data_IF_074624964363
#
_entry.id   IF_074624964363
#
_cell.length_a   1.000
_cell.length_b   1.000
_cell.length_c   1.000
_cell.angle_alpha   90.00
_cell.angle_beta   90.00
_cell.angle_gamma   90.00
#
_symmetry.space_group_name_H-M   'P 1'
#
loop_
_entity.id
_entity.type
_entity.pdbx_description
1 polymer ?
#
# COMPACT_ATOMS: atom_id res chain seq x y z
N UNK A 1 56.12 5.29 58.39
CA UNK A 1 54.40 5.12 58.02
C UNK A 1 54.36 5.24 56.93
N UNK A 2 53.77 3.92 55.75
CA UNK A 2 53.89 4.07 54.62
C UNK A 2 52.65 4.52 54.11
N UNK A 3 51.89 5.66 53.65
CA UNK A 3 50.81 6.18 53.42
C UNK A 3 50.35 5.84 51.99
N UNK A 4 49.52 4.39 51.92
CA UNK A 4 48.83 4.86 50.81
C UNK A 4 47.85 5.34 50.30
N UNK A 5 47.35 6.64 49.24
CA UNK A 5 46.69 6.77 48.56
C UNK A 5 45.96 6.51 47.63
N UNK A 6 44.83 6.37 48.02
CA UNK A 6 44.20 5.12 46.80
C UNK A 6 43.06 6.32 46.01
N UNK A 7 43.29 6.53 44.65
CA UNK A 7 42.24 7.94 43.97
C UNK A 7 41.25 6.63 43.46
N UNK A 8 40.34 6.86 43.66
CA UNK A 8 39.24 6.50 42.95
C UNK A 8 38.72 7.83 41.66
N UNK A 9 38.67 6.55 40.80
CA UNK A 9 38.62 7.23 39.70
C UNK A 9 36.73 7.04 39.41
N UNK A 10 35.85 7.63 39.68
CA UNK A 10 34.53 7.52 39.52
C UNK A 10 34.38 7.77 37.43
N UNK A 11 34.38 6.59 37.27
CA UNK A 11 34.74 6.36 35.72
C UNK A 11 32.47 6.33 35.48
N UNK A 12 32.00 7.70 35.50
CA UNK A 12 30.77 7.95 34.74
C UNK A 12 30.91 7.51 33.19
N UNK A 13 30.27 6.22 33.02
CA UNK A 13 29.83 5.26 32.24
C UNK A 13 28.56 6.05 32.15
N UNK A 14 28.36 7.27 30.40
CA UNK A 14 27.46 7.59 30.34
C UNK A 14 26.41 6.28 29.53
N UNK A 15 25.36 5.84 29.89
CA UNK A 15 24.51 5.04 29.76
C UNK A 15 24.51 5.83 27.89
N UNK A 16 24.68 5.50 27.15
CA UNK A 16 24.04 6.10 25.98
C UNK A 16 22.68 4.71 25.83
N UNK A 17 21.77 5.32 25.97
CA UNK A 17 20.76 4.78 25.23
C UNK A 17 20.20 5.02 24.47
N UNK A 18 21.28 3.18 23.36
CA UNK A 18 20.90 3.33 22.17
C UNK A 18 19.57 2.90 22.39
N UNK A 19 18.29 4.11 21.56
CA UNK A 19 17.36 3.60 20.69
C UNK A 19 17.54 2.39 19.60
N UNK A 20 17.36 1.18 20.33
CA UNK A 20 17.19 -0.09 19.14
C UNK A 20 15.95 1.00 18.70
N UNK A 21 16.25 1.66 17.18
CA UNK A 21 15.44 1.84 15.39
C UNK A 21 15.45 0.25 15.82
N UNK A 22 14.60 -0.29 15.98
CA UNK A 22 14.07 -2.18 15.11
C UNK A 22 14.15 -1.49 13.75
N UNK A 23 14.97 -2.42 13.03
CA UNK A 23 15.08 -2.29 11.63
C UNK A 23 13.26 -2.85 11.23
N UNK A 24 12.87 -2.14 10.46
CA UNK A 24 11.72 -2.87 9.93
C UNK A 24 11.75 -4.00 9.45
N UNK A 25 10.72 -4.96 9.70
CA UNK A 25 10.44 -6.18 9.75
C UNK A 25 9.39 -6.60 8.32
N UNK A 26 10.49 -6.32 7.46
CA UNK A 26 10.08 -6.50 5.66
C UNK A 26 10.83 -5.89 5.09
N UNK A 27 11.22 -6.25 3.20
CA UNK A 27 12.46 -6.36 2.54
C UNK A 27 11.82 -5.50 1.64
N UNK A 28 10.70 -5.32 0.89
CA UNK A 28 10.28 -4.67 0.22
C UNK A 28 8.57 -3.94 0.01
N UNK A 29 8.02 -3.29 -0.99
CA UNK A 29 6.54 -2.89 -1.22
C UNK A 29 6.39 -3.49 -2.23
N UNK A 30 4.86 -4.47 -2.17
CA UNK A 30 4.23 -4.58 -3.27
C UNK A 30 2.83 -3.01 -3.55
N UNK A 31 3.30 -2.20 -4.76
CA UNK A 31 1.84 -1.15 -4.64
C UNK A 31 0.87 -1.72 -5.54
N UNK A 32 -0.06 -2.32 -4.72
CA UNK A 32 -1.18 -2.89 -5.58
C UNK A 32 -2.43 -2.17 -6.12
N UNK A 33 -2.90 -2.29 -7.12
CA UNK A 33 -4.11 -1.91 -8.43
C UNK A 33 -5.07 -2.88 -8.48
N UNK A 34 -6.04 -2.46 -8.82
CA UNK A 34 -7.01 -3.39 -9.49
C UNK A 34 -7.74 -2.62 -10.45
N UNK A 35 -8.17 -3.34 -11.71
CA UNK A 35 -9.09 -2.82 -13.18
C UNK A 35 -10.51 -3.10 -12.66
N UNK A 36 -11.41 -1.99 -12.31
CA UNK A 36 -12.45 -2.13 -11.91
C UNK A 36 -13.67 -3.29 -12.95
N UNK A 37 -13.27 -3.54 -14.04
CA UNK A 37 -13.91 -4.05 -15.60
C UNK A 37 -13.40 -5.35 -15.20
N UNK A 38 -12.41 -5.67 -14.47
CA UNK A 38 -12.00 -7.40 -14.65
C UNK A 38 -12.63 -7.94 -13.26
N UNK A 39 -13.22 -6.55 -12.15
CA UNK A 39 -14.03 -7.39 -10.95
C UNK A 39 -15.34 -7.80 -11.62
N UNK A 40 -16.07 -6.63 -12.67
CA UNK A 40 -17.01 -6.60 -13.00
C UNK A 40 -18.06 -7.34 -13.70
N UNK A 41 -16.66 -8.47 -15.15
CA UNK A 41 -16.99 -9.23 -15.38
C UNK A 41 -16.32 -10.78 -14.86
N UNK A 42 -16.91 -10.72 -13.39
CA UNK A 42 -16.49 -12.14 -12.71
C UNK A 42 -17.99 -12.63 -12.83
N UNK A 43 -18.15 -13.51 -12.45
CA UNK A 43 -19.38 -14.43 -13.08
C UNK A 43 -20.36 -14.20 -11.24
N UNK A 44 -19.81 -13.59 -10.63
CA UNK A 44 -20.90 -12.63 -9.71
C UNK A 44 -20.85 -11.61 -9.55
N UNK A 45 -21.18 -11.25 -10.60
CA UNK A 45 -21.01 -9.78 -10.82
C UNK A 45 -20.29 -8.45 -9.59
N UNK A 46 -20.71 -7.33 -10.31
CA UNK A 46 -20.07 -6.46 -9.34
C UNK A 46 -20.78 -5.33 -8.52
N UNK A 47 -20.31 -4.62 -7.76
CA UNK A 47 -21.20 -3.77 -6.70
C UNK A 47 -20.18 -2.41 -6.87
N UNK A 48 -20.80 -1.12 -8.12
CA UNK A 48 -19.80 -0.26 -7.81
C UNK A 48 -19.78 0.70 -6.34
N UNK A 49 -18.81 1.34 -6.22
CA UNK A 49 -18.99 2.56 -5.13
C UNK A 49 -19.94 3.44 -5.44
N UNK A 50 -20.75 3.61 -4.46
CA UNK A 50 -21.44 4.70 -4.06
C UNK A 50 -21.23 6.31 -4.39
N UNK A 51 -19.76 6.19 -3.95
CA UNK A 51 -19.39 7.93 -3.62
C UNK A 51 -17.83 7.39 -5.25
N UNK A 52 -17.78 8.63 -5.87
CA UNK A 52 -16.26 8.57 -6.64
C UNK A 52 -16.42 8.57 -8.05
N UNK A 53 -15.50 8.46 -8.55
CA UNK A 53 -15.16 8.44 -10.58
C UNK A 53 -15.61 7.18 -10.93
N UNK A 54 -17.00 6.90 -11.60
CA UNK A 54 -17.35 5.43 -12.35
C UNK A 54 -15.98 5.68 -13.82
N UNK A 55 -15.44 6.59 -14.00
CA UNK A 55 -14.46 6.59 -14.95
C UNK A 55 -13.83 5.34 -14.85
N UNK A 56 -13.45 4.91 -16.02
CA UNK A 56 -12.53 3.39 -15.81
C UNK A 56 -10.96 3.69 -15.56
N UNK A 57 -10.84 3.57 -14.76
CA UNK A 57 -9.51 3.85 -14.00
C UNK A 57 -8.49 2.80 -12.97
N UNK A 58 -7.59 2.26 -13.20
CA UNK A 58 -7.00 1.62 -12.19
C UNK A 58 -7.67 2.42 -10.37
N UNK A 59 -7.34 1.56 -9.40
CA UNK A 59 -7.82 1.97 -8.11
C UNK A 59 -6.98 1.54 -7.26
N UNK A 60 -6.62 1.80 -6.50
CA UNK A 60 -5.32 2.01 -5.52
C UNK A 60 -6.34 0.54 -4.63
N UNK A 61 -5.07 -0.83 -4.67
CA UNK A 61 -5.78 -1.63 -3.54
C UNK A 61 -5.07 -1.66 -2.16
N UNK A 62 -3.82 -1.29 -2.41
CA UNK A 62 -2.81 -1.13 -0.81
C UNK A 62 -1.34 -1.37 -1.39
N UNK A 63 -0.60 -0.68 0.07
CA UNK A 63 0.67 -0.60 -0.07
C UNK A 63 1.22 -1.98 1.09
N UNK A 64 1.88 -3.06 0.51
CA UNK A 64 1.65 -4.39 1.23
C UNK A 64 3.15 -4.51 1.30
N UNK A 65 3.96 -4.45 2.94
CA UNK A 65 5.38 -4.67 3.28
C UNK A 65 5.44 -6.69 3.18
N UNK A 66 6.38 -6.66 2.28
CA UNK A 66 6.84 -8.45 1.59
C UNK A 66 7.75 -8.66 2.04
N UNK A 67 8.39 -9.91 2.40
CA UNK A 67 9.67 -10.33 2.52
C UNK A 67 10.07 -11.39 1.18
N UNK A 68 11.97 -11.34 1.34
CA UNK A 68 12.31 -12.12 0.25
C UNK A 68 11.62 -13.27 -0.59
N UNK A 69 11.41 -14.01 0.98
CA UNK A 69 10.79 -15.36 1.08
C UNK A 69 9.91 -15.62 0.29
N UNK A 70 8.97 -14.62 0.03
CA UNK A 70 7.49 -14.74 -0.54
C UNK A 70 6.29 -14.55 0.27
N UNK A 71 7.02 -14.45 1.83
CA UNK A 71 6.11 -14.17 3.36
C UNK A 71 5.95 -12.85 3.16
N UNK A 72 4.51 -12.72 3.96
CA UNK A 72 4.38 -10.98 4.68
C UNK A 72 4.17 -10.69 6.00
N UNK A 73 4.62 -9.67 6.47
CA UNK A 73 3.90 -9.58 7.49
C UNK A 73 2.56 -8.91 8.00
N UNK A 74 1.50 -9.44 8.98
CA UNK A 74 0.11 -9.03 8.63
C UNK A 74 -0.16 -8.70 10.30
N UNK A 75 -1.55 -7.70 10.32
CA UNK A 75 -2.16 -7.07 11.54
C UNK A 75 -1.10 -7.29 12.89
N UNK A 76 0.23 -6.55 12.49
CA UNK A 76 1.25 -6.53 13.66
C UNK A 76 0.67 -5.35 14.38
N UNK A 77 0.27 -4.89 14.67
CA UNK A 77 -0.28 -4.30 16.07
C UNK A 77 -1.98 -3.79 15.95
N UNK A 78 -2.38 -4.64 17.13
CA UNK A 78 -3.73 -4.21 17.51
C UNK A 78 -4.30 -3.36 18.61
N UNK A 79 -3.16 -2.48 18.81
CA UNK A 79 -3.55 -0.90 19.77
C UNK A 79 -3.25 0.06 18.89
N UNK A 80 -2.93 -0.15 17.71
CA UNK A 80 -3.17 0.99 16.72
C UNK A 80 -3.71 0.83 15.48
N UNK A 81 -4.98 0.42 15.31
CA UNK A 81 -6.06 0.13 14.73
C UNK A 81 -6.57 1.81 13.98
N UNK A 82 -6.89 1.25 12.87
CA UNK A 82 -7.86 2.60 11.61
C UNK A 82 -8.57 3.43 12.58
N UNK A 83 -8.00 4.61 12.52
CA UNK A 83 -8.96 5.82 12.99
C UNK A 83 -8.77 6.77 11.93
N UNK A 84 -10.16 6.72 11.35
CA UNK A 84 -10.58 7.62 10.06
C UNK A 84 -10.75 9.44 10.63
N UNK A 85 -10.57 9.74 11.81
CA UNK A 85 -9.92 11.20 12.37
C UNK A 85 -8.41 11.32 11.58
N UNK A 86 -7.92 10.45 11.95
CA UNK A 86 -6.78 10.40 11.38
C UNK A 86 -6.04 11.02 9.96
N UNK A 87 -7.19 10.53 8.43
CA UNK A 87 -7.47 10.91 7.90
C UNK A 87 -8.14 11.83 6.97
N UNK A 88 -8.99 12.83 7.73
CA UNK A 88 -10.24 13.89 7.58
C UNK A 88 -9.55 14.39 6.43
N UNK A 89 -8.33 14.56 6.43
CA UNK A 89 -8.13 15.59 5.30
C UNK A 89 -7.95 14.66 3.66
N UNK A 90 -7.99 13.87 4.33
CA UNK A 90 -8.06 12.80 2.59
C UNK A 90 -8.86 12.25 2.02
N UNK A 91 -9.69 11.93 2.64
CA UNK A 91 -11.13 11.26 2.50
C UNK A 91 -11.48 11.69 1.21
N UNK A 92 -12.17 12.66 1.04
CA UNK A 92 -12.28 13.16 -0.67
C UNK A 92 -11.43 12.62 -1.64
N UNK A 93 -10.57 12.02 -1.56
CA UNK A 93 -9.13 11.68 -2.49
C UNK A 93 -9.67 10.78 -2.53
N UNK A 94 -9.52 9.77 -0.96
CA UNK A 94 -9.60 8.22 -1.42
C UNK A 94 -10.96 7.84 -1.61
N UNK A 95 -11.98 8.70 -1.46
CA UNK A 95 -13.39 8.39 -1.94
C UNK A 95 -13.47 8.11 -3.25
N UNK A 96 -11.77 8.63 -3.98
CA UNK A 96 -12.02 8.96 -5.57
C UNK A 96 -10.99 7.73 -6.50
N UNK A 97 -10.30 7.61 -5.47
CA UNK A 97 -9.18 6.70 -6.35
C UNK A 97 -9.15 5.76 -5.11
N UNK A 98 -9.35 4.88 -4.30
CA UNK A 98 -8.88 3.43 -3.13
C UNK A 98 -10.58 3.70 -2.52
N UNK A 99 -11.39 3.77 -3.70
CA UNK A 99 -12.59 2.89 -3.50
C UNK A 99 -12.76 1.15 -3.40
N UNK A 100 -13.73 0.62 -2.92
CA UNK A 100 -13.97 -0.87 -2.76
C UNK A 100 -14.79 -1.02 -3.97
N UNK A 101 -14.44 -1.65 -4.62
CA UNK A 101 -15.32 -2.49 -5.98
C UNK A 101 -15.80 -3.95 -5.23
N UNK A 102 -17.15 -4.21 -4.75
CA UNK A 102 -17.67 -5.25 -4.07
C UNK A 102 -18.01 -6.31 -5.16
N UNK A 103 -18.08 -7.38 -4.82
CA UNK A 103 -18.14 -8.30 -5.44
C UNK A 103 -19.61 -9.25 -5.19
N UNK A 104 -20.09 -9.24 -3.76
CA UNK A 104 -21.14 -9.65 -2.95
C UNK A 104 -21.79 -9.12 -2.40
N UNK A 105 -21.61 -7.69 -2.05
CA UNK A 105 -22.29 -6.87 -0.85
C UNK A 105 -22.42 -5.26 -1.63
N UNK A 106 -23.83 -4.71 -1.89
CA UNK A 106 -24.25 -4.03 -2.30
C UNK A 106 -25.23 -2.85 -1.46
N UNK A 107 -24.57 -1.98 -0.72
CA UNK A 107 -23.10 -1.03 -1.69
C UNK A 107 -22.38 -1.61 -1.45
N UNK A 108 -20.98 -1.05 -1.84
CA UNK A 108 -19.68 -1.63 -1.55
C UNK A 108 -18.80 -0.62 -0.50
N UNK A 109 -18.25 -0.82 0.51
CA UNK A 109 -18.26 -0.46 1.77
C UNK A 109 -16.60 0.18 1.71
N UNK A 110 -16.14 1.30 1.47
CA UNK A 110 -15.02 1.90 0.73
C UNK A 110 -14.34 2.25 2.36
N UNK A 111 -15.17 2.34 3.68
CA UNK A 111 -14.49 2.34 4.89
C UNK A 111 -13.86 0.94 5.42
N UNK A 112 -14.49 0.17 5.06
CA UNK A 112 -13.85 -1.74 5.50
C UNK A 112 -13.01 -1.64 4.39
N UNK A 113 -12.61 -1.62 3.49
CA UNK A 113 -11.37 -1.89 2.64
C UNK A 113 -10.05 -0.44 3.16
N UNK A 114 -10.32 0.48 3.64
CA UNK A 114 -9.60 1.43 4.08
C UNK A 114 -8.94 0.85 5.74
N UNK A 115 -10.22 0.74 6.11
CA UNK A 115 -9.60 -0.12 7.58
C UNK A 115 -9.08 -1.56 7.70
N UNK A 116 -9.09 -2.11 6.37
CA UNK A 116 -8.79 -3.68 6.51
C UNK A 116 -7.31 -3.33 5.99
N UNK A 117 -6.76 -2.31 5.41
CA UNK A 117 -5.65 -2.19 4.62
C UNK A 117 -5.08 -1.68 5.27
N UNK A 118 -5.21 -0.78 6.17
CA UNK A 118 -4.17 -0.49 7.47
C UNK A 118 -3.85 -1.20 8.60
N UNK A 119 -5.07 -1.99 9.28
CA UNK A 119 -5.32 -3.14 10.27
C UNK A 119 -4.41 -3.81 10.24
N UNK A 120 -4.13 -4.56 8.46
CA UNK A 120 -3.67 -5.37 7.88
C UNK A 120 -2.14 -5.00 7.44
N UNK A 121 -1.67 -4.46 6.65
CA UNK A 121 -0.58 -4.19 6.14
C UNK A 121 0.16 -2.84 7.08
N UNK A 122 -0.81 -1.60 6.69
CA UNK A 122 -0.24 -0.46 7.69
C UNK A 122 0.40 -0.75 9.16
N UNK A 123 0.12 -1.02 9.52
CA UNK A 123 0.44 -1.56 11.00
C UNK A 123 1.46 -2.17 10.90
N UNK A 124 2.10 -2.96 9.94
CA UNK A 124 2.75 -3.65 9.79
C UNK A 124 4.24 -2.30 9.41
N UNK A 125 4.67 -1.05 9.19
CA UNK A 125 5.25 -0.11 8.50
C UNK A 125 5.14 0.88 9.55
N UNK A 126 4.86 0.88 10.75
CA UNK A 126 4.75 2.18 12.04
C UNK A 126 5.77 3.03 12.03
N UNK A 127 7.16 1.99 11.50
CA UNK A 127 8.68 2.67 11.56
C UNK A 127 8.85 3.64 10.74
N UNK A 128 8.01 3.57 9.34
CA UNK A 128 8.41 4.46 8.55
C UNK A 128 6.86 5.32 8.13
N UNK A 129 6.08 4.56 8.38
CA UNK A 129 4.70 5.80 8.10
C UNK A 129 3.84 5.02 9.50
N UNK A 130 2.87 6.60 9.82
CA UNK A 130 1.74 6.85 10.59
C UNK A 130 0.33 6.62 9.68
N UNK A 131 -0.54 5.90 10.25
CA UNK A 131 -1.65 6.14 9.17
C UNK A 131 -1.90 7.24 8.13
N UNK A 132 -1.56 8.49 9.00
CA UNK A 132 -1.68 9.25 7.79
C UNK A 132 -1.24 9.38 6.74
N UNK A 133 0.32 9.30 6.92
CA UNK A 133 1.43 8.96 6.00
C UNK A 133 1.47 7.89 4.83
N UNK A 134 0.87 6.85 5.52
CA UNK A 134 0.34 5.43 4.84
C UNK A 134 -0.60 5.74 4.05
N UNK A 135 -1.98 6.28 3.89
CA UNK A 135 -2.47 6.70 3.09
C UNK A 135 -2.19 7.59 2.12
N UNK A 136 -1.19 8.56 2.64
CA UNK A 136 -1.13 10.01 1.71
C UNK A 136 0.17 9.34 0.65
N UNK A 137 0.67 8.35 1.13
CA UNK A 137 1.82 7.78 0.04
C UNK A 137 1.47 7.33 -0.57
N UNK A 138 0.41 6.49 -1.13
CA UNK A 138 -0.05 5.56 -1.82
C UNK A 138 -1.38 6.45 -2.86
N UNK A 139 -1.62 7.71 -2.42
CA UNK A 139 -2.34 8.88 -3.46
C UNK A 139 -1.09 9.17 -3.87
N UNK A 140 0.09 9.36 -3.27
CA UNK A 140 1.34 10.03 -4.09
C UNK A 140 1.52 9.23 -5.18
N UNK A 141 1.67 8.16 -4.82
CA UNK A 141 1.98 6.68 -6.24
C UNK A 141 0.55 7.04 -6.91
N UNK A 142 -0.36 6.87 -6.58
CA UNK A 142 -1.21 6.96 -7.79
C UNK A 142 -1.36 8.50 -8.62
N UNK A 143 -1.23 9.42 -8.08
CA UNK A 143 -0.94 10.26 -8.63
C UNK A 143 0.47 10.57 -9.46
N UNK A 144 1.33 10.09 -9.09
CA UNK A 144 2.81 9.75 -9.85
C UNK A 144 2.80 8.64 -10.95
N UNK A 145 1.65 7.73 -10.70
CA UNK A 145 1.90 6.25 -11.60
C UNK A 145 0.35 6.55 -12.84
N UNK A 146 0.23 7.20 -13.51
CA UNK A 146 -1.05 7.18 -14.06
C UNK A 146 -1.06 5.91 -15.27
N UNK A 147 -1.35 4.87 -14.04
CA UNK A 147 -1.56 3.31 -14.97
C UNK A 147 -2.59 3.49 -16.36
N UNK A 148 -3.28 3.78 -16.30
CA UNK A 148 -4.27 3.60 -17.70
C UNK A 148 -3.78 4.32 -18.43
N UNK A 149 -3.24 5.71 -18.11
CA UNK A 149 -2.69 6.56 -19.20
C UNK A 149 -1.24 5.79 -19.85
N UNK A 150 -0.32 5.37 -19.27
CA UNK A 150 0.52 4.47 -19.51
C UNK A 150 0.46 3.67 -20.66
N UNK A 151 -0.12 3.23 -20.23
CA UNK A 151 -1.26 1.67 -20.94
C UNK A 151 -1.45 2.20 -22.70
N UNK A 152 -2.68 3.45 -22.64
CA UNK A 152 -3.11 4.09 -23.71
C UNK A 152 -2.28 4.64 -24.12
N UNK A 153 -1.11 5.33 -24.19
CA UNK A 153 0.00 6.37 -24.77
C UNK A 153 0.98 5.11 -25.70
N UNK A 154 1.08 3.43 -25.03
CA UNK A 154 1.88 2.50 -25.99
C UNK A 154 0.36 1.74 -26.66
N UNK A 155 -0.61 2.53 -26.77
CA UNK A 155 -2.25 1.57 -27.31
C UNK A 155 -2.32 0.73 -27.13
N UNK A 156 -2.60 0.24 -25.81
CA UNK A 156 -3.14 -0.59 -25.08
C UNK A 156 -4.08 -0.17 -24.09
N UNK A 157 -5.63 -0.24 -24.86
CA UNK A 157 -6.65 0.68 -24.56
C UNK A 157 -8.04 -0.66 -23.71
N UNK A 158 -8.81 0.40 -23.08
CA UNK A 158 -9.95 -0.87 -22.35
C UNK A 158 -10.83 -0.67 -23.52
N UNK A 159 -10.78 -1.94 -24.71
CA UNK A 159 -11.68 -1.95 -25.49
C UNK A 159 -12.45 -3.17 -26.13
N UNK A 160 -12.11 -4.21 -24.59
CA UNK A 160 -12.38 -5.65 -24.97
C UNK A 160 -11.18 -6.14 -26.00
N UNK A 161 -10.60 -5.52 -26.25
CA UNK A 161 -9.31 -6.13 -27.21
C UNK A 161 -8.76 -6.96 -26.54
N UNK A 162 -7.70 -8.09 -26.89
CA UNK A 162 -6.77 -9.01 -26.29
C UNK A 162 -5.23 -8.57 -26.08
N UNK A 163 -4.62 -8.34 -25.30
CA UNK A 163 -2.78 -8.14 -25.34
C UNK A 163 -2.47 -8.96 -24.78
N UNK A 164 -0.73 -9.13 -25.29
CA UNK A 164 -0.26 -10.20 -24.44
C UNK A 164 0.13 -9.82 -23.17
N UNK A 165 0.76 -10.28 -22.05
CA UNK A 165 1.15 -10.14 -20.95
C UNK A 165 2.46 -9.28 -21.07
N UNK A 166 3.41 -9.63 -22.10
CA UNK A 166 4.35 -9.38 -22.46
C UNK A 166 4.46 -7.72 -22.77
N UNK A 167 3.61 -7.34 -23.65
CA UNK A 167 2.93 -6.12 -23.77
C UNK A 167 2.71 -4.92 -22.79
N UNK A 168 1.78 -5.89 -22.04
CA UNK A 168 1.59 -5.27 -20.84
C UNK A 168 2.92 -4.48 -19.93
N UNK A 169 3.48 -5.79 -19.50
CA UNK A 169 4.48 -5.42 -18.77
C UNK A 169 5.77 -4.75 -19.47
N UNK A 170 5.83 -4.44 -20.99
CA UNK A 170 6.87 -3.88 -21.11
C UNK A 170 6.36 -2.51 -21.06
N UNK A 171 5.22 -2.05 -21.56
CA UNK A 171 4.34 -1.01 -22.00
C UNK A 171 4.78 0.00 -20.22
N UNK A 172 4.47 -0.36 -19.09
CA UNK A 172 4.75 0.18 -17.86
C UNK A 172 6.34 -0.13 -17.66
N UNK A 173 7.13 -0.96 -18.03
CA UNK A 173 8.69 -1.13 -17.32
C UNK A 173 9.32 0.38 -18.53
N UNK A 174 8.74 0.00 -19.87
CA UNK A 174 9.49 1.46 -20.70
C UNK A 174 8.90 2.94 -19.47
N UNK A 175 7.74 2.70 -18.87
CA UNK A 175 7.10 4.48 -18.27
C UNK A 175 8.10 4.62 -16.76
N UNK A 176 8.12 3.71 -16.38
CA UNK A 176 8.45 3.58 -14.74
C UNK A 176 9.58 2.87 -14.62
N UNK A 177 9.92 2.15 -15.44
CA UNK A 177 11.84 1.75 -15.41
C UNK A 177 11.69 0.51 -14.82
N UNK A 178 11.01 -0.35 -14.48
CA UNK A 178 10.33 -1.37 -13.55
C UNK A 178 9.74 -2.55 -13.89
N UNK A 179 9.66 -3.47 -14.32
CA UNK A 179 8.89 -4.50 -14.99
C UNK A 179 7.52 -4.73 -13.79
N UNK A 180 6.43 -4.71 -13.95
CA UNK A 180 5.51 -5.27 -13.08
C UNK A 180 5.20 -6.57 -12.82
N UNK A 181 4.80 -7.08 -11.49
CA UNK A 181 4.05 -8.35 -11.07
C UNK A 181 2.58 -7.83 -11.88
N UNK A 182 1.84 -8.94 -12.94
CA UNK A 182 0.64 -8.84 -12.75
C UNK A 182 -0.28 -10.30 -12.32
N UNK A 183 -0.64 -9.96 -11.48
CA UNK A 183 -1.84 -11.85 -11.05
C UNK A 183 -3.14 -10.79 -12.18
N UNK A 184 -3.36 -11.97 -13.50
CA UNK A 184 -4.56 -12.26 -13.85
C UNK A 184 -5.01 -13.15 -13.47
N UNK A 185 -6.35 -12.59 -12.44
CA UNK A 185 -7.88 -13.63 -12.45
C UNK A 185 -8.18 -14.05 -13.99
N UNK A 186 -7.76 -15.27 -14.08
CA UNK A 186 -8.52 -15.90 -15.36
C UNK A 186 -9.97 -16.66 -15.08
N UNK A 187 -10.72 -16.01 -16.06
CA UNK A 187 -12.00 -16.06 -15.81
C UNK A 187 -12.82 -17.63 -16.58
#
# INVERSE_FOLDING_TARGET
MRGIIIVSLLILQSLVVSSSQTEPDFNFFYWVNYWPGAICDSQKGCCPPTKGNTASDFIIHGLWPQFNNGTWPAFCDQTNLFDISKISDLVCQMEKKWTEWGVWACPSNETNLWEHEWNKHGTCVQSIFDQHSYFRTNLKFKHKVHLLNILIQKGIKPNDGFYSLDEIKNAIKCAIGFAPDQVSKSS
#
